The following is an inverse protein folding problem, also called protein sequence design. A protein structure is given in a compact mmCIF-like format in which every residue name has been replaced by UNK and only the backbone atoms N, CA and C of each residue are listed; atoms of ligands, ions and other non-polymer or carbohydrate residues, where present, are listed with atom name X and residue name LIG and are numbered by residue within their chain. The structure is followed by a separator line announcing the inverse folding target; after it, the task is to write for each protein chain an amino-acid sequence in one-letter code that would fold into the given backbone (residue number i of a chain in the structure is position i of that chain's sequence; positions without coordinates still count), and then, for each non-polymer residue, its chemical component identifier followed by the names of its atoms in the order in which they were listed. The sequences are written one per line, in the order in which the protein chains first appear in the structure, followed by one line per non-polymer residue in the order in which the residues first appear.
data_IF_599439319595
#
_entry.id   IF_599439319595
#
_cell.length_a   1.000
_cell.length_b   1.000
_cell.length_c   1.000
_cell.angle_alpha   90.00
_cell.angle_beta   90.00
_cell.angle_gamma   90.00
#
_symmetry.space_group_name_H-M   'P 1'
#
loop_
_entity.id
_entity.type
_entity.pdbx_description
1 polymer ?
#
# COMPACT_ATOMS: atom_id res chain seq x y z
N UNK A 1 59.27 2.40 4.90
CA UNK A 1 58.36 2.03 4.16
C UNK A 1 57.83 0.57 5.20
N UNK A 2 56.97 0.50 6.14
CA UNK A 2 56.58 -0.92 6.12
C UNK A 2 54.96 -0.56 6.05
N UNK A 3 54.16 -1.57 5.29
CA UNK A 3 53.08 -1.10 4.79
C UNK A 3 51.84 -2.32 5.56
N UNK A 4 50.85 -1.71 6.70
CA UNK A 4 50.12 -2.16 7.59
C UNK A 4 49.22 -2.76 6.58
N UNK A 5 49.00 -4.24 6.38
CA UNK A 5 47.58 -4.48 5.43
C UNK A 5 46.16 -4.68 6.34
N UNK A 6 45.61 -3.96 6.60
CA UNK A 6 44.47 -3.57 7.13
C UNK A 6 43.09 -4.65 6.62
N UNK A 7 43.14 -6.06 7.18
CA UNK A 7 42.34 -7.25 6.42
C UNK A 7 40.79 -6.59 7.09
N UNK A 8 40.17 -5.80 6.39
CA UNK A 8 38.84 -5.30 6.35
C UNK A 8 37.75 -6.80 5.91
N UNK A 9 36.81 -7.73 6.98
CA UNK A 9 36.60 -8.78 7.09
C UNK A 9 35.15 -7.78 6.68
N UNK A 10 34.67 -7.79 4.83
CA UNK A 10 33.73 -7.26 4.35
C UNK A 10 32.95 -8.52 4.99
N UNK A 11 31.66 -8.40 6.10
CA UNK A 11 30.57 -9.04 6.61
C UNK A 11 29.58 -8.87 5.35
N UNK A 12 29.64 -9.72 4.25
CA UNK A 12 28.50 -9.41 3.55
C UNK A 12 27.28 -9.64 3.93
N UNK A 13 26.75 -8.50 3.94
CA UNK A 13 25.24 -8.86 4.80
C UNK A 13 24.18 -9.68 3.35
N UNK A 14 24.51 -10.63 3.36
CA UNK A 14 23.52 -11.38 2.59
C UNK A 14 22.21 -10.58 2.65
N UNK A 15 21.59 -10.13 1.62
CA UNK A 15 20.04 -10.07 1.29
C UNK A 15 19.81 -11.07 1.80
N UNK A 16 18.62 -10.69 2.96
CA UNK A 16 18.03 -12.12 3.51
C UNK A 16 16.95 -12.03 2.54
N UNK A 17 16.88 -13.83 2.22
CA UNK A 17 16.17 -13.79 0.67
C UNK A 17 14.93 -13.33 1.42
N UNK A 18 14.17 -12.48 0.89
CA UNK A 18 12.57 -12.48 1.05
C UNK A 18 11.89 -13.71 0.53
N UNK A 19 11.26 -14.14 2.27
CA UNK A 19 10.48 -15.01 2.57
C UNK A 19 9.38 -14.69 1.50
N UNK A 20 8.80 -15.61 0.56
CA UNK A 20 7.80 -15.65 -0.53
C UNK A 20 7.04 -15.63 0.16
N UNK A 21 5.91 -14.60 0.56
CA UNK A 21 4.91 -14.76 1.42
C UNK A 21 3.55 -15.07 0.50
N UNK A 22 2.69 -16.30 1.68
CA UNK A 22 1.59 -16.82 0.52
C UNK A 22 0.77 -15.89 0.51
N UNK A 23 -1.01 -15.90 -0.40
CA UNK A 23 -1.52 -15.05 -0.64
C UNK A 23 -2.57 -15.52 0.75
N UNK A 24 -2.33 -16.51 1.86
CA UNK A 24 -3.36 -16.65 2.66
C UNK A 24 -2.94 -15.71 3.80
N UNK A 25 -1.15 -16.05 4.40
CA UNK A 25 -0.40 -15.14 5.08
C UNK A 25 -0.69 -13.49 4.71
N UNK A 26 -0.47 -13.29 3.40
CA UNK A 26 -0.93 -11.48 2.85
C UNK A 26 -2.46 -11.31 3.91
N UNK A 27 -3.66 -12.40 3.03
CA UNK A 27 -4.57 -11.84 3.71
C UNK A 27 -4.89 -12.08 5.11
N UNK A 28 -4.10 -12.89 6.13
CA UNK A 28 -3.97 -12.75 7.13
C UNK A 28 -3.42 -11.89 8.16
N UNK A 29 -2.05 -11.04 7.40
CA UNK A 29 -1.54 -9.77 7.80
C UNK A 29 -2.61 -8.16 7.37
N UNK A 30 -3.60 -8.54 6.31
CA UNK A 30 -4.36 -7.48 5.99
C UNK A 30 -5.59 -7.49 6.83
N UNK A 31 -6.32 -8.84 7.95
CA UNK A 31 -6.79 -8.87 8.44
C UNK A 31 -6.51 -8.08 10.04
N UNK A 32 -5.10 -8.68 10.27
CA UNK A 32 -4.17 -8.56 11.54
C UNK A 32 -4.13 -6.85 11.81
N UNK A 33 -4.39 -6.36 10.37
CA UNK A 33 -3.60 -4.86 10.51
C UNK A 33 -4.49 -4.00 10.93
N UNK A 34 -4.58 -4.08 12.15
CA UNK A 34 -5.47 -3.27 13.51
C UNK A 34 -6.40 -1.93 12.93
N UNK A 35 -7.24 -1.84 12.58
CA UNK A 35 -7.57 -0.13 11.79
C UNK A 35 -7.98 0.83 13.13
N UNK A 36 -8.37 0.39 14.48
CA UNK A 36 -8.78 0.68 15.52
C UNK A 36 -8.10 2.33 15.54
N UNK A 37 -7.19 2.71 15.05
CA UNK A 37 -5.95 3.56 15.10
C UNK A 37 -6.58 4.90 13.88
N UNK A 38 -7.34 4.29 12.54
CA UNK A 38 -7.66 5.10 11.48
C UNK A 38 -8.17 5.71 11.14
N UNK A 39 -9.66 5.37 12.16
CA UNK A 39 -10.93 6.36 12.12
C UNK A 39 -11.02 7.18 13.12
N UNK A 40 -10.12 7.17 14.12
CA UNK A 40 -10.30 8.65 15.45
C UNK A 40 -10.52 10.13 14.33
N UNK A 41 -9.50 10.07 13.37
CA UNK A 41 -9.14 11.26 12.44
C UNK A 41 -9.75 11.59 11.34
N UNK A 42 -10.68 10.79 10.63
CA UNK A 42 -11.56 11.30 9.31
C UNK A 42 -12.72 11.31 10.02
N UNK A 43 -13.58 11.56 10.60
CA UNK A 43 -15.51 11.91 11.34
C UNK A 43 -15.95 11.59 12.82
N UNK A 44 -14.88 11.40 13.12
CA UNK A 44 -15.82 11.05 14.95
C UNK A 44 -17.05 10.24 14.98
N UNK A 45 -17.45 9.53 14.16
CA UNK A 45 -18.80 8.55 14.24
C UNK A 45 -18.23 7.12 13.88
N UNK A 46 -18.25 6.38 14.10
CA UNK A 46 -18.20 4.89 13.78
C UNK A 46 -17.14 4.31 14.07
N UNK A 47 -16.22 3.57 14.85
CA UNK A 47 -15.62 2.53 14.86
C UNK A 47 -16.23 1.62 13.45
N UNK A 48 -15.62 1.89 12.31
CA UNK A 48 -15.78 0.62 10.95
C UNK A 48 -15.33 -0.63 11.52
N UNK A 49 -16.04 -1.05 12.16
CA UNK A 49 -16.13 -2.73 12.13
C UNK A 49 -15.71 -3.02 11.22
N UNK A 50 -14.76 -3.89 10.84
CA UNK A 50 -14.30 -4.11 9.25
C UNK A 50 -14.43 -5.76 9.24
N UNK A 51 -15.54 -6.58 10.14
CA UNK A 51 -15.72 -7.89 9.78
C UNK A 51 -16.22 -8.06 8.60
N UNK A 52 -15.32 -8.35 7.62
CA UNK A 52 -15.66 -9.07 5.88
C UNK A 52 -14.18 -8.10 5.05
N UNK A 53 -13.12 -8.05 4.90
CA UNK A 53 -11.88 -7.81 4.72
C UNK A 53 -11.63 -9.18 4.30
N UNK A 54 -12.28 -10.21 5.07
CA UNK A 54 -11.62 -11.48 4.92
C UNK A 54 -12.38 -12.63 4.13
N UNK A 55 -12.86 -11.58 2.39
CA UNK A 55 -12.27 -12.25 1.10
C UNK A 55 -12.18 -11.07 0.28
N UNK A 56 -11.11 -10.84 -0.04
CA UNK A 56 -10.48 -9.43 -0.40
C UNK A 56 -11.16 -9.61 -1.70
N UNK A 57 -12.27 -9.74 -2.22
CA UNK A 57 -12.90 -9.74 -3.17
C UNK A 57 -14.07 -8.84 -3.04
N UNK A 58 -14.41 -8.47 -1.89
CA UNK A 58 -15.92 -8.36 -1.32
C UNK A 58 -15.75 -6.78 -0.47
N UNK A 59 -15.19 -5.74 -1.29
CA UNK A 59 -15.27 -5.00 -0.08
C UNK A 59 -16.17 -3.79 -0.69
N UNK A 60 -17.07 -3.15 -0.20
CA UNK A 60 -18.27 -2.53 -0.93
C UNK A 60 -17.97 -1.32 -2.05
N UNK A 61 -18.16 -0.74 -2.31
CA UNK A 61 -17.47 -0.07 -3.69
C UNK A 61 -15.79 0.12 -3.74
N UNK A 62 -15.26 -0.81 -3.50
CA UNK A 62 -13.31 -1.37 -3.61
C UNK A 62 -13.71 -2.55 -5.25
N UNK A 63 -13.04 -2.86 -6.45
CA UNK A 63 -13.22 -4.16 -7.10
C UNK A 63 -11.55 -3.92 -6.70
N UNK A 64 -11.13 -5.23 -6.74
CA UNK A 64 -9.74 -5.60 -6.80
C UNK A 64 -9.56 -7.38 -7.28
N UNK A 65 -7.94 -7.08 -7.49
CA UNK A 65 -7.70 -8.42 -7.79
C UNK A 65 -6.53 -8.79 -7.54
N UNK A 66 -5.98 -10.17 -6.53
CA UNK A 66 -4.92 -10.61 -5.94
C UNK A 66 -4.30 -11.57 -6.79
N UNK A 67 -2.94 -11.54 -7.37
CA UNK A 67 -2.00 -12.23 -7.58
C UNK A 67 -1.36 -13.27 -6.70
N UNK A 68 -1.46 -14.36 -7.36
CA UNK A 68 -1.30 -15.76 -6.21
C UNK A 68 -0.70 -16.90 -7.30
N UNK A 69 0.57 -16.66 -8.27
CA UNK A 69 1.01 -17.56 -9.22
C UNK A 69 1.64 -18.78 -7.80
N UNK A 70 1.59 -19.87 -8.17
CA UNK A 70 2.02 -20.89 -7.18
C UNK A 70 1.45 -20.72 -5.77
N UNK A 71 0.32 -20.18 -5.52
CA UNK A 71 0.27 -20.01 -3.86
C UNK A 71 0.64 -18.75 -3.55
N UNK A 72 1.70 -17.77 -4.11
CA UNK A 72 2.67 -17.24 -3.37
C UNK A 72 2.02 -15.91 -3.72
N UNK A 73 2.09 -14.46 -2.72
CA UNK A 73 1.70 -13.29 -3.29
C UNK A 73 2.72 -12.61 -3.91
N UNK A 74 2.80 -12.18 -5.26
CA UNK A 74 2.87 -11.46 -6.09
C UNK A 74 2.69 -10.14 -6.22
N UNK A 75 1.57 -9.70 -5.71
CA UNK A 75 0.92 -8.40 -5.95
C UNK A 75 -0.69 -8.19 -6.01
N UNK A 76 -0.86 -6.92 -5.73
CA UNK A 76 -2.69 -6.77 -5.92
C UNK A 76 -2.94 -5.56 -6.37
N UNK A 77 -4.05 -5.56 -7.45
CA UNK A 77 -4.61 -4.13 -7.74
C UNK A 77 -5.75 -4.13 -7.36
N UNK A 78 -6.45 -2.45 -7.03
CA UNK A 78 -7.21 -1.85 -6.57
C UNK A 78 -7.95 -1.16 -6.91
N UNK A 79 -9.26 -0.80 -7.50
CA UNK A 79 -9.75 0.63 -7.82
C UNK A 79 -11.09 0.71 -7.05
N UNK A 80 -11.13 1.72 -6.81
CA UNK A 80 -12.82 2.66 -6.25
C UNK A 80 -13.28 2.98 -6.95
N UNK A 81 -14.85 2.06 -7.04
CA UNK A 81 -15.74 2.52 -7.95
C UNK A 81 -16.93 2.84 -7.41
N UNK A 82 -16.87 3.43 -6.28
CA UNK A 82 -17.67 4.59 -5.59
C UNK A 82 -16.93 5.81 -5.08
N UNK A 83 -17.65 7.20 -5.32
CA UNK A 83 -17.10 8.06 -5.19
C UNK A 83 -17.06 8.25 -3.52
N UNK A 84 -18.74 7.76 -3.27
CA UNK A 84 -19.19 8.07 -1.67
C UNK A 84 -18.10 8.61 -0.58
N UNK A 85 -18.53 9.21 0.18
CA UNK A 85 -17.90 9.30 1.15
C UNK A 85 -17.57 8.48 2.10
N UNK A 86 -18.17 7.56 2.13
CA UNK A 86 -18.20 6.05 3.18
C UNK A 86 -17.81 5.14 1.85
N UNK A 87 -17.16 5.45 0.41
CA UNK A 87 -16.94 4.72 -0.41
C UNK A 87 -15.13 5.03 -0.18
N UNK A 88 -15.13 6.54 -0.24
CA UNK A 88 -13.29 6.94 0.21
C UNK A 88 -13.15 6.48 1.52
N UNK A 89 -13.74 6.46 2.30
CA UNK A 89 -12.95 5.78 4.01
C UNK A 89 -12.42 4.53 3.93
N UNK A 90 -13.46 3.74 3.38
CA UNK A 90 -13.53 2.39 2.64
C UNK A 90 -11.93 1.99 2.25
N UNK A 91 -11.51 2.85 1.47
CA UNK A 91 -10.32 2.87 0.33
C UNK A 91 -9.66 3.37 1.41
N UNK A 92 -9.66 4.63 1.71
CA UNK A 92 -8.28 4.94 3.14
C UNK A 92 -7.88 3.62 3.66
N UNK A 93 -8.67 3.46 4.82
CA UNK A 93 -8.12 1.94 5.34
C UNK A 93 -7.74 0.70 4.67
N UNK A 94 -8.08 0.36 3.72
CA UNK A 94 -8.19 -0.85 2.93
C UNK A 94 -6.81 -0.44 2.33
N UNK A 95 -6.41 0.77 1.87
CA UNK A 95 -5.32 1.39 1.30
C UNK A 95 -4.30 0.84 2.69
N UNK A 96 -4.39 1.32 3.69
CA UNK A 96 -3.59 1.21 4.64
C UNK A 96 -2.96 0.01 5.39
N UNK A 97 -4.09 -0.76 5.42
CA UNK A 97 -3.85 -2.04 5.92
C UNK A 97 -3.04 -3.01 5.48
N UNK A 98 -3.33 -2.65 3.98
CA UNK A 98 -2.25 -3.74 2.86
C UNK A 98 -1.00 -2.79 2.91
N UNK A 99 -0.73 -1.56 2.92
CA UNK A 99 0.70 -1.02 2.89
C UNK A 99 1.50 -1.83 4.55
N UNK A 100 0.45 -2.12 5.99
CA UNK A 100 0.51 -2.05 6.52
C UNK A 100 1.47 -3.75 6.94
N UNK A 101 0.52 -4.51 5.87
CA UNK A 101 0.82 -5.90 5.95
C UNK A 101 1.59 -6.34 5.29
N UNK A 102 2.63 -5.26 4.75
CA UNK A 102 3.48 -5.59 3.41
C UNK A 102 4.83 -4.48 4.27
N UNK A 103 5.07 -3.85 5.39
CA UNK A 103 5.91 -3.04 5.64
C UNK A 103 6.96 -4.25 6.34
N UNK A 104 7.83 -3.31 6.77
CA UNK A 104 8.81 -4.49 7.52
C UNK A 104 8.28 -4.01 8.82
N UNK A 105 9.07 -5.10 9.63
CA UNK A 105 8.42 -4.74 11.55
C UNK A 105 9.34 -3.36 11.62
N UNK A 106 8.70 -2.14 12.51
CA UNK A 106 8.63 -1.35 12.71
C UNK A 106 8.48 -0.40 12.19
N UNK A 107 7.76 -0.53 10.92
CA UNK A 107 7.80 0.71 10.17
C UNK A 107 5.94 0.46 9.57
N UNK A 108 5.50 -0.15 10.29
CA UNK A 108 3.56 -0.50 10.17
C UNK A 108 3.45 0.99 10.63
N UNK A 109 3.70 1.37 11.77
CA UNK A 109 3.11 2.79 12.19
C UNK A 109 3.02 3.75 11.69
N UNK A 110 3.84 3.76 10.45
CA UNK A 110 3.97 4.79 9.33
C UNK A 110 3.26 5.17 8.22
N UNK A 111 2.74 3.69 8.16
CA UNK A 111 2.04 3.28 6.97
C UNK A 111 0.90 4.51 6.84
N UNK A 112 0.29 4.50 7.70
CA UNK A 112 -1.30 5.83 7.10
C UNK A 112 -0.44 6.91 6.54
N UNK A 113 0.91 7.73 7.16
CA UNK A 113 1.27 8.53 6.56
C UNK A 113 1.97 8.62 5.41
N UNK A 114 2.29 7.43 4.88
CA UNK A 114 2.84 7.31 3.79
C UNK A 114 1.36 6.94 2.34
N UNK A 115 0.52 6.01 2.81
CA UNK A 115 -0.95 6.11 2.73
C UNK A 115 -1.31 7.68 2.16
N UNK A 116 -1.21 8.78 2.64
CA UNK A 116 -1.75 9.88 2.63
C UNK A 116 -0.42 10.61 1.58
N UNK A 117 0.23 10.08 2.01
CA UNK A 117 1.67 11.12 1.08
C UNK A 117 1.44 10.42 -0.47
N UNK A 118 1.22 9.76 -0.73
CA UNK A 118 1.10 8.51 -2.28
C UNK A 118 0.14 9.52 -2.41
N UNK A 119 -1.29 9.12 -1.82
CA UNK A 119 -2.18 10.04 -2.51
C UNK A 119 -2.04 11.67 -2.65
N UNK A 120 -1.73 12.15 -2.08
CA UNK A 120 -0.94 13.79 -2.12
C UNK A 120 -0.64 13.79 -3.68
N UNK A 121 0.81 13.27 -3.30
CA UNK A 121 1.94 13.52 -4.51
C UNK A 121 0.89 13.12 -5.77
N UNK A 122 0.23 11.79 -5.97
CA UNK A 122 -0.88 11.34 -6.76
C UNK A 122 -2.07 12.62 -7.54
N UNK A 123 -2.57 13.60 -7.02
CA UNK A 123 -3.37 14.31 -6.81
C UNK A 123 -2.40 15.78 -7.55
N UNK A 124 -0.69 15.89 -6.90
CA UNK A 124 -0.81 17.13 -7.32
C UNK A 124 -0.03 17.08 -8.43
N UNK A 125 0.36 15.59 -9.20
CA UNK A 125 0.94 15.49 -10.38
C UNK A 125 -0.27 15.44 -11.70
N UNK A 126 -1.52 15.10 -10.84
CA UNK A 126 -3.08 15.08 -11.66
C UNK A 126 -2.80 16.58 -12.38
N UNK A 127 -2.47 17.39 -10.98
CA UNK A 127 -3.15 19.12 -11.34
C UNK A 127 -2.02 19.48 -12.27
N UNK A 128 -0.56 18.96 -12.02
CA UNK A 128 0.61 19.51 -12.65
C UNK A 128 0.01 19.19 -14.04
N UNK A 129 -0.44 17.54 -14.18
CA UNK A 129 -0.02 17.19 -15.95
C UNK A 129 -1.73 18.02 -16.58
N UNK A 130 -2.81 18.01 -15.89
CA UNK A 130 -4.02 18.82 -16.47
C UNK A 130 -3.68 20.13 -16.81
N UNK A 131 -2.87 21.22 -16.18
CA UNK A 131 -2.62 22.27 -16.42
C UNK A 131 -1.42 22.41 -17.73
N UNK A 132 -0.66 21.35 -17.70
CA UNK A 132 0.59 21.46 -18.91
C UNK A 132 0.00 20.47 -20.13
N UNK A 133 -0.60 19.39 -19.46
CA UNK A 133 -1.23 18.51 -20.77
C UNK A 133 -2.03 18.27 -21.55
N UNK A 134 -3.09 19.04 -20.67
CA UNK A 134 -4.86 18.68 -20.32
C UNK A 134 -5.26 17.16 -19.87
N UNK A 135 -4.35 16.64 -19.05
CA UNK A 135 -4.44 15.26 -19.01
C UNK A 135 -4.48 14.86 -17.40
N UNK A 136 -5.66 15.08 -16.99
CA UNK A 136 -6.28 14.98 -15.19
C UNK A 136 -5.98 13.92 -14.89
N UNK A 137 -4.99 12.90 -14.87
CA UNK A 137 -4.59 11.53 -14.65
C UNK A 137 -3.28 12.06 -13.42
N UNK A 138 -3.04 11.14 -12.72
CA UNK A 138 -2.01 11.48 -12.03
C UNK A 138 -1.16 10.39 -10.90
N UNK A 139 -0.20 10.40 -10.84
CA UNK A 139 0.55 8.95 -10.09
C UNK A 139 1.55 9.16 -8.85
N UNK A 140 1.67 8.61 -8.06
CA UNK A 140 3.29 8.20 -7.09
C UNK A 140 3.20 7.20 -6.88
N UNK A 141 4.39 6.62 -6.83
CA UNK A 141 4.98 5.55 -6.30
C UNK A 141 5.66 5.37 -5.16
N UNK A 142 5.92 4.64 -4.77
CA UNK A 142 6.91 4.34 -3.08
C UNK A 142 7.04 2.92 -2.93
N UNK A 143 8.11 2.85 -2.79
CA UNK A 143 9.01 1.64 -1.58
C UNK A 143 8.57 1.26 -0.82
N UNK A 144 8.47 -0.22 -0.57
CA UNK A 144 7.66 -0.55 0.88
C UNK A 144 8.54 -1.93 1.26
N UNK A 145 9.67 -1.80 1.96
CA UNK A 145 10.54 -2.89 2.36
C UNK A 145 10.91 -3.14 0.47
N UNK A 146 10.48 -4.82 -0.14
CA UNK A 146 10.55 -5.26 -1.27
C UNK A 146 9.24 -5.12 -2.20
N UNK A 147 8.69 -4.18 -1.71
CA UNK A 147 7.46 -4.40 -2.40
C UNK A 147 7.46 -2.42 -2.94
N UNK A 148 6.76 -2.29 -4.47
CA UNK A 148 6.68 -1.35 -5.07
C UNK A 148 4.88 -0.53 -4.99
N UNK A 149 4.81 0.16 -4.13
CA UNK A 149 3.25 0.62 -3.98
C UNK A 149 3.25 1.45 -4.99
N UNK A 150 1.95 1.97 -6.10
CA UNK A 150 1.81 3.11 -6.92
C UNK A 150 0.11 3.50 -6.83
N UNK A 151 -0.13 4.72 -6.26
CA UNK A 151 -1.59 5.60 -6.46
C UNK A 151 -1.23 5.71 -7.35
N UNK A 152 -2.88 5.68 -8.13
CA UNK A 152 -3.11 6.68 -9.15
C UNK A 152 -4.74 7.43 -8.92
N UNK A 153 -4.80 8.39 -9.34
CA UNK A 153 -6.07 9.51 -9.43
C UNK A 153 -6.24 10.04 -10.80
N UNK A 154 -7.21 9.61 -10.94
CA UNK A 154 -8.24 10.90 -12.16
C UNK A 154 -9.57 10.97 -12.36
N UNK A 155 -9.93 11.24 -13.73
CA UNK A 155 -11.42 11.65 -13.33
C UNK A 155 -12.46 10.93 -13.15
N UNK A 156 -12.17 9.77 -13.33
CA UNK A 156 -13.45 8.66 -13.20
C UNK A 156 -12.52 7.33 -12.48
N UNK A 157 -11.24 7.19 -11.72
CA UNK A 157 -10.63 6.23 -10.81
C UNK A 157 -9.85 6.76 -10.23
N UNK A 158 -9.92 5.68 -8.90
CA UNK A 158 -9.18 5.24 -7.93
C UNK A 158 -8.44 4.28 -8.34
N UNK A 159 -7.00 4.37 -8.28
CA UNK A 159 -6.66 2.61 -8.30
C UNK A 159 -5.40 2.82 -7.19
N UNK A 160 -4.66 1.61 -6.61
CA UNK A 160 -3.87 1.34 -5.73
C UNK A 160 -3.55 -0.08 -6.33
N UNK A 161 -2.08 -0.07 -6.57
CA UNK A 161 -1.49 -1.40 -6.75
C UNK A 161 -0.07 -1.68 -6.32
N UNK A 162 0.20 -2.98 -5.79
CA UNK A 162 1.44 -3.05 -5.35
C UNK A 162 2.03 -4.59 -5.95
N UNK A 163 3.37 -4.50 -6.37
CA UNK A 163 4.31 -5.42 -6.88
C UNK A 163 5.01 -5.43 -6.87
N UNK A 164 5.87 -6.67 -6.53
CA UNK A 164 7.46 -7.40 -5.99
C UNK A 164 8.13 -6.79 -7.07
#
# INVERSE_FOLDING_TARGET
MRTLILTLALTLTVPAMALAMTCKEFETRVQAADTKDLLREFDGTESINLPGLINVENIPGIMLGLSCPDGNFEGLGATLTDGSKAGITRWSVFTVSVLRALAPEGEARQMPKTAAALQSKANEDAQRRKIRDGVAIGSAEQNIGVWQARFETGLNQIRFEIRQ
#
